data_IF_619185999747
#
_entry.id   IF_619185999747
#
_cell.length_a   1.000
_cell.length_b   1.000
_cell.length_c   1.000
_cell.angle_alpha   90.00
_cell.angle_beta   90.00
_cell.angle_gamma   90.00
#
_symmetry.space_group_name_H-M   'P 1'
#
loop_
_entity.id
_entity.type
_entity.pdbx_description
1 polymer ?
#
# COMPACT_ATOMS: atom_id res chain seq x y z
N UNK A 1 63.64 -6.85 -23.25
CA UNK A 1 62.10 -6.17 -23.86
C UNK A 1 61.11 -6.58 -23.00
N UNK A 2 60.39 -5.70 -22.63
CA UNK A 2 59.32 -5.74 -21.55
C UNK A 2 58.36 -6.32 -22.08
N UNK A 3 57.75 -7.01 -21.06
CA UNK A 3 55.77 -7.45 -21.20
C UNK A 3 55.22 -7.27 -20.51
N UNK A 4 54.59 -6.32 -19.62
CA UNK A 4 53.63 -6.13 -18.35
C UNK A 4 52.33 -7.03 -19.04
N UNK A 5 52.21 -8.21 -18.24
CA UNK A 5 50.78 -8.48 -18.72
C UNK A 5 49.99 -7.43 -17.46
N UNK A 6 48.26 -6.81 -18.01
CA UNK A 6 47.88 -6.38 -17.25
C UNK A 6 47.15 -7.54 -16.00
N UNK A 7 46.84 -6.74 -14.83
CA UNK A 7 46.39 -7.49 -13.56
C UNK A 7 44.66 -7.75 -13.90
N UNK A 8 44.35 -8.66 -14.30
CA UNK A 8 43.15 -8.90 -14.66
C UNK A 8 42.15 -9.72 -13.82
N UNK A 9 43.34 -10.19 -12.33
CA UNK A 9 42.41 -10.37 -10.88
C UNK A 9 42.09 -9.33 -10.60
N UNK A 10 42.47 -8.12 -10.41
CA UNK A 10 42.11 -7.09 -9.53
C UNK A 10 40.99 -6.40 -9.66
N UNK A 11 40.63 -6.15 -11.16
CA UNK A 11 39.42 -5.72 -11.86
C UNK A 11 38.20 -6.70 -11.46
N UNK A 12 38.12 -7.67 -11.27
CA UNK A 12 37.19 -8.63 -11.27
C UNK A 12 36.33 -8.81 -9.91
N UNK A 13 36.87 -8.54 -8.57
CA UNK A 13 36.44 -8.46 -7.98
C UNK A 13 36.02 -6.74 -7.19
N UNK A 14 36.93 -5.61 -7.76
CA UNK A 14 36.21 -4.25 -7.46
C UNK A 14 34.77 -4.37 -8.46
N UNK A 15 34.68 -4.70 -9.36
CA UNK A 15 33.24 -4.61 -10.02
C UNK A 15 32.41 -5.52 -9.04
N UNK A 16 32.76 -6.70 -8.75
CA UNK A 16 31.76 -7.26 -7.69
C UNK A 16 31.08 -6.69 -6.95
N UNK A 17 31.87 -5.63 -6.06
CA UNK A 17 32.00 -5.05 -4.84
C UNK A 17 30.99 -4.13 -5.05
N UNK A 18 30.89 -3.28 -6.45
CA UNK A 18 30.75 -1.92 -7.11
C UNK A 18 29.41 -2.30 -6.85
N UNK A 19 28.86 -3.47 -7.77
CA UNK A 19 27.65 -4.24 -8.13
C UNK A 19 27.17 -4.58 -7.12
N UNK A 20 27.65 -4.93 -5.85
CA UNK A 20 26.97 -5.44 -5.08
C UNK A 20 26.48 -3.90 -3.76
N UNK A 21 26.93 -3.12 -4.40
CA UNK A 21 26.79 -1.37 -3.73
C UNK A 21 25.94 -0.90 -4.49
N UNK A 22 25.98 -1.25 -5.70
CA UNK A 22 24.89 -0.94 -6.72
C UNK A 22 23.09 -1.55 -6.29
N UNK A 23 23.18 -2.97 -6.02
CA UNK A 23 21.80 -3.17 -6.03
C UNK A 23 21.50 -3.34 -4.48
N UNK A 24 22.26 -3.10 -3.35
CA UNK A 24 22.47 -2.54 -2.52
C UNK A 24 21.54 -1.02 -2.23
N UNK A 25 22.16 -0.15 -3.21
CA UNK A 25 21.38 1.40 -3.56
C UNK A 25 19.99 1.21 -4.29
N UNK A 26 20.45 0.07 -4.95
CA UNK A 26 18.80 0.05 -5.82
C UNK A 26 17.53 -0.67 -4.71
N UNK A 27 18.09 -1.47 -4.09
CA UNK A 27 17.35 -2.69 -2.77
C UNK A 27 16.64 -0.71 -2.06
N UNK A 28 17.27 -0.15 -1.46
CA UNK A 28 17.39 0.71 -0.72
C UNK A 28 16.66 1.91 -1.28
N UNK A 29 16.80 2.28 -2.78
CA UNK A 29 15.81 3.09 -3.52
C UNK A 29 13.96 2.79 -3.84
N UNK A 30 14.32 1.27 -4.16
CA UNK A 30 13.24 0.52 -3.90
C UNK A 30 12.27 0.52 -2.68
N UNK A 31 13.02 0.38 -1.77
CA UNK A 31 12.68 0.58 0.04
C UNK A 31 12.19 2.29 -0.15
N UNK A 32 12.86 3.04 -0.54
CA UNK A 32 12.45 4.40 -0.56
C UNK A 32 11.20 4.96 -1.34
N UNK A 33 11.15 4.06 -2.11
CA UNK A 33 10.06 4.17 -3.11
C UNK A 33 8.81 3.65 -2.36
N UNK A 34 9.06 2.68 -1.60
CA UNK A 34 7.82 2.36 -0.23
C UNK A 34 7.91 3.83 0.82
N UNK A 35 8.66 4.20 0.70
CA UNK A 35 8.66 5.38 2.20
C UNK A 35 7.54 6.57 1.46
N UNK A 36 6.61 6.62 0.54
CA UNK A 36 5.46 7.65 0.32
C UNK A 36 4.26 6.79 0.61
N UNK A 37 4.41 5.26 0.53
CA UNK A 37 2.75 4.82 0.89
C UNK A 37 2.58 3.47 2.26
N UNK A 38 3.59 4.50 3.45
CA UNK A 38 2.71 3.67 4.79
C UNK A 38 1.87 4.47 5.40
N UNK A 39 1.10 5.34 5.04
CA UNK A 39 0.09 5.98 5.00
C UNK A 39 -0.83 4.83 4.64
N UNK A 40 -1.40 3.89 5.55
CA UNK A 40 -2.13 2.67 5.42
C UNK A 40 -3.11 2.73 4.95
N UNK A 41 -3.12 2.02 3.54
CA UNK A 41 -4.58 1.59 2.65
C UNK A 41 -5.50 0.94 4.31
N UNK A 42 -6.63 1.83 4.14
CA UNK A 42 -7.10 1.64 5.45
C UNK A 42 -8.02 0.73 5.33
N UNK A 43 -8.38 -0.51 4.21
CA UNK A 43 -8.88 -1.52 3.65
C UNK A 43 -7.95 -2.62 4.19
N UNK A 44 -6.63 -2.60 4.45
CA UNK A 44 -5.29 -3.47 4.87
C UNK A 44 -5.72 -4.43 5.43
N UNK A 45 -6.62 -4.11 6.20
CA UNK A 45 -7.29 -5.69 7.18
C UNK A 45 -8.52 -6.24 6.84
N UNK A 46 -8.86 -5.52 5.42
CA UNK A 46 -10.30 -6.74 5.03
C UNK A 46 -9.57 -7.23 4.13
N UNK A 47 -8.46 -6.48 3.30
CA UNK A 47 -7.88 -7.17 2.12
C UNK A 47 -6.91 -8.36 3.01
N UNK A 48 -6.17 -8.50 3.88
CA UNK A 48 -5.66 -9.75 4.48
C UNK A 48 -6.66 -10.40 5.36
N UNK A 49 -7.33 -10.52 5.70
CA UNK A 49 -8.77 -11.66 6.04
C UNK A 49 -9.07 -12.29 4.51
N UNK A 50 -9.01 -11.28 3.23
CA UNK A 50 -9.64 -11.90 2.19
C UNK A 50 -8.10 -12.96 1.93
N UNK A 51 -7.19 -12.45 1.83
CA UNK A 51 -5.98 -13.21 1.45
C UNK A 51 -5.76 -14.29 2.32
N UNK A 52 -6.34 -14.17 3.72
CA UNK A 52 -6.13 -15.17 4.51
C UNK A 52 -7.26 -16.39 3.93
N UNK A 53 -8.61 -16.09 3.86
CA UNK A 53 -9.95 -17.10 3.42
C UNK A 53 -9.19 -17.66 1.93
N UNK A 54 -8.58 -17.17 1.10
CA UNK A 54 -8.07 -17.72 -0.17
C UNK A 54 -7.10 -18.62 -0.02
N UNK A 55 -5.95 -18.62 0.58
CA UNK A 55 -4.52 -18.99 0.88
C UNK A 55 -5.34 -20.38 1.98
N UNK A 56 -6.17 -20.46 2.97
CA UNK A 56 -6.73 -21.62 3.50
C UNK A 56 -7.04 -22.88 2.73
N UNK A 57 -6.67 -23.57 2.70
CA UNK A 57 -6.53 -24.78 1.97
C UNK A 57 -7.96 -25.59 2.17
N UNK A 58 -8.48 -25.50 3.49
CA UNK A 58 -9.96 -25.67 4.12
C UNK A 58 -10.91 -25.29 3.27
N UNK A 59 -10.65 -23.86 2.92
CA UNK A 59 -11.58 -23.42 2.10
C UNK A 59 -11.72 -23.13 0.61
N UNK A 60 -11.64 -24.67 0.16
CA UNK A 60 -11.03 -24.70 -1.34
C UNK A 60 -12.10 -24.40 -2.73
N UNK A 61 -12.95 -23.05 -2.64
CA UNK A 61 -13.59 -22.35 -2.93
C UNK A 61 -13.49 -20.77 -2.94
N UNK A 62 -13.20 -20.04 -3.70
CA UNK A 62 -13.67 -18.68 -4.47
C UNK A 62 -14.68 -18.32 -3.61
N UNK A 63 -16.27 -19.27 -4.32
CA UNK A 63 -17.29 -18.78 -3.24
C UNK A 63 -17.36 -18.82 -2.09
N UNK A 64 -16.80 -19.49 -0.80
CA UNK A 64 -16.34 -20.07 0.63
C UNK A 64 -15.85 -17.96 1.34
N UNK A 65 -15.02 -17.52 0.19
CA UNK A 65 -14.54 -16.23 0.72
C UNK A 65 -15.49 -14.69 0.57
N UNK A 66 -16.82 -14.80 -0.56
CA UNK A 66 -17.15 -14.10 -0.89
C UNK A 66 -18.01 -12.95 -0.16
N UNK A 67 -17.94 -13.25 1.09
CA UNK A 67 -18.18 -11.99 2.23
C UNK A 67 -17.08 -11.88 3.07
N UNK A 68 -15.33 -11.55 2.46
CA UNK A 68 -14.35 -11.32 2.55
C UNK A 68 -14.30 -10.20 1.56
N UNK A 69 -14.48 -10.61 0.11
CA UNK A 69 -14.32 -10.22 -0.62
C UNK A 69 -15.47 -8.67 -0.88
N UNK A 70 -16.69 -9.18 -0.14
CA UNK A 70 -17.70 -7.96 -0.34
C UNK A 70 -17.02 -6.90 0.81
N UNK A 71 -16.49 -7.51 2.10
CA UNK A 71 -15.65 -6.01 3.11
C UNK A 71 -14.93 -5.74 2.54
N UNK A 72 -14.07 -5.95 1.27
CA UNK A 72 -13.16 -5.49 1.47
C UNK A 72 -13.71 -4.54 -0.23
N UNK A 73 -14.38 -4.78 -0.81
CA UNK A 73 -15.11 -3.89 -1.54
C UNK A 73 -15.97 -2.79 -1.61
N UNK A 74 -16.76 -2.89 0.04
CA UNK A 74 -17.51 -1.97 0.60
C UNK A 74 -16.73 -0.81 1.26
N UNK A 75 -15.17 -1.34 1.78
CA UNK A 75 -14.31 -0.35 2.54
C UNK A 75 -13.78 0.14 1.29
N UNK A 76 -13.32 -0.30 -0.06
CA UNK A 76 -12.84 0.30 -1.13
C UNK A 76 -13.76 1.77 -1.47
N UNK A 77 -14.90 1.42 -1.48
CA UNK A 77 -16.25 2.10 -1.93
C UNK A 77 -16.10 3.08 -0.99
N UNK A 78 -16.12 3.19 0.32
CA UNK A 78 -16.49 3.87 0.97
C UNK A 78 -15.05 5.40 1.23
N UNK A 79 -13.85 4.89 1.08
CA UNK A 79 -13.08 5.31 0.82
C UNK A 79 -12.51 6.34 -0.02
N UNK A 80 -13.32 6.02 -1.24
CA UNK A 80 -13.34 6.46 -2.35
C UNK A 80 -14.26 7.60 -2.34
N UNK A 81 -15.67 7.20 -1.88
CA UNK A 81 -16.25 8.59 -1.52
C UNK A 81 -15.95 9.57 -0.74
N UNK A 82 -14.89 8.74 0.26
CA UNK A 82 -14.65 9.92 1.39
C UNK A 82 -13.38 10.77 0.28
N UNK A 83 -12.74 10.27 -0.10
CA UNK A 83 -11.82 11.02 -0.79
C UNK A 83 -12.06 12.04 -1.82
N UNK A 84 -12.96 11.20 -3.09
CA UNK A 84 -13.95 12.25 -3.62
C UNK A 84 -14.46 13.31 -2.94
N UNK A 85 -14.98 13.21 -1.64
CA UNK A 85 -15.48 14.44 -0.86
C UNK A 85 -14.52 15.17 -0.40
N UNK A 86 -13.45 15.03 0.35
CA UNK A 86 -12.51 15.45 0.34
C UNK A 86 -11.86 16.48 -0.57
N UNK A 87 -11.72 15.94 -1.89
CA UNK A 87 -10.94 16.88 -2.78
C UNK A 87 -12.06 17.74 -3.58
N UNK A 88 -12.97 17.17 -3.49
CA UNK A 88 -14.56 18.60 -3.76
C UNK A 88 -14.61 19.67 -2.50
N UNK A 89 -14.55 19.06 -1.56
CA UNK A 89 -14.88 19.99 -0.70
C UNK A 89 -13.91 21.17 0.19
N UNK A 90 -13.06 20.09 0.86
CA UNK A 90 -11.71 20.37 1.57
C UNK A 90 -10.47 20.58 0.91
N UNK A 91 -10.51 20.51 -0.36
CA UNK A 91 -9.70 21.32 -1.09
C UNK A 91 -8.32 20.66 -1.24
N UNK A 92 -8.23 18.84 -0.89
CA UNK A 92 -7.41 18.40 -0.87
C UNK A 92 -7.08 17.07 -1.76
N UNK A 93 -6.09 16.94 -1.70
CA UNK A 93 -5.33 16.61 -2.93
C UNK A 93 -5.59 14.38 -3.27
N UNK A 94 -5.91 14.12 -4.49
CA UNK A 94 -6.46 13.11 -4.68
C UNK A 94 -5.60 12.08 -4.76
N UNK A 95 -4.30 12.54 -4.33
CA UNK A 95 -3.29 10.83 -3.94
C UNK A 95 -3.04 11.04 -2.42
N UNK A 96 -3.27 11.91 -2.26
CA UNK A 96 -3.08 12.19 -0.32
C UNK A 96 -4.42 11.36 0.25
N UNK A 97 -4.13 10.69 0.88
CA UNK A 97 -5.07 9.92 2.06
C UNK A 97 -5.38 10.85 3.15
N UNK A 98 -6.36 10.77 3.86
CA UNK A 98 -6.59 11.22 5.50
C UNK A 98 -5.80 11.12 6.00
N UNK A 99 -4.50 12.41 7.34
CA UNK A 99 -4.08 12.05 7.62
C UNK A 99 -4.76 11.15 9.16
N UNK A 100 -3.85 10.77 10.07
CA UNK A 100 -4.14 9.55 11.09
C UNK A 100 -5.38 10.05 11.77
N UNK A 101 -5.54 11.36 12.43
CA UNK A 101 -6.78 12.20 13.07
C UNK A 101 -7.79 12.01 12.57
N UNK A 102 -7.69 12.87 10.77
CA UNK A 102 -8.36 12.72 10.20
C UNK A 102 -9.33 10.98 9.40
N UNK A 103 -8.40 10.10 9.76
CA UNK A 103 -8.44 8.64 9.10
C UNK A 103 -9.10 7.88 10.62
N UNK A 104 -9.14 8.58 11.94
CA UNK A 104 -10.27 7.79 12.54
C UNK A 104 -11.53 8.42 12.66
N UNK A 105 -11.65 9.55 12.55
CA UNK A 105 -12.68 10.21 12.40
C UNK A 105 -13.78 9.84 11.52
N UNK A 106 -13.20 9.28 9.93
CA UNK A 106 -13.78 9.11 8.89
C UNK A 106 -13.91 7.19 8.91
N UNK A 107 -13.45 6.60 10.20
CA UNK A 107 -13.55 5.40 10.46
C UNK A 107 -14.56 5.18 11.15
N UNK A 108 -14.92 6.11 11.91
CA UNK A 108 -15.98 6.26 12.94
C UNK A 108 -17.65 6.57 12.16
N UNK A 109 -17.85 6.63 10.42
CA UNK A 109 -18.57 7.16 9.75
C UNK A 109 -19.20 6.03 9.22
N UNK A 110 -17.92 4.44 9.14
CA UNK A 110 -17.80 3.91 8.08
C UNK A 110 -19.30 2.89 8.36
N UNK A 111 -19.26 2.55 9.52
CA UNK A 111 -20.60 1.97 9.77
C UNK A 111 -21.98 2.22 9.37
N UNK A 112 -22.32 3.92 9.91
CA UNK A 112 -23.30 4.30 9.28
C UNK A 112 -23.39 4.65 7.64
N UNK A 113 -22.14 4.26 7.12
CA UNK A 113 -22.48 4.83 5.83
C UNK A 113 -22.61 2.93 4.99
N UNK A 114 -21.87 2.19 5.97
CA UNK A 114 -22.47 0.81 5.35
C UNK A 114 -24.09 0.72 5.37
N UNK A 115 -25.22 1.13 6.22
CA UNK A 115 -26.46 1.19 6.71
C UNK A 115 -27.20 2.13 5.68
N UNK A 116 -26.27 3.00 5.46
CA UNK A 116 -27.26 4.43 4.70
C UNK A 116 -26.36 4.38 3.28
N UNK A 117 -25.72 4.12 2.59
CA UNK A 117 -24.89 4.39 2.19
C UNK A 117 -25.10 5.95 1.55
N UNK A 118 -25.06 6.66 2.60
CA UNK A 118 -24.71 8.77 2.64
C UNK A 118 -23.63 8.61 3.16
N UNK A 119 -22.67 9.39 2.61
CA UNK A 119 -21.47 9.88 3.25
C UNK A 119 -22.29 11.15 3.94
N UNK A 120 -21.82 10.76 5.44
CA UNK A 120 -22.15 11.72 6.26
C UNK A 120 -20.48 12.43 7.00
N UNK A 121 -19.70 13.32 6.43
CA UNK A 121 -18.48 14.10 6.49
C UNK A 121 -18.63 13.63 8.32
N UNK A 122 -17.54 13.94 9.21
CA UNK A 122 -17.25 14.58 10.69
C UNK A 122 -17.24 15.87 10.80
N UNK A 123 -17.79 16.51 11.63
CA UNK A 123 -17.99 17.86 11.55
C UNK A 123 -16.71 18.69 12.08
N UNK A 124 -15.96 18.15 12.43
CA UNK A 124 -14.45 18.98 12.35
C UNK A 124 -13.23 18.70 11.66
N UNK A 125 -13.73 18.73 10.48
CA UNK A 125 -12.73 17.90 9.28
C UNK A 125 -12.30 19.10 8.85
#
# INVERSE_FOLDING_TARGET
MSSLAPNYKQTTKENKEEQGELRELQLKQDAGQSIQSDFSNPCKREHEAYGRCITDKKHNSFLNCDDYLQNVKNCEKYWKEVQDYRVKYLDKSGFEYPKEEELEKWKSKMHDWYITKQLNPPEDI
#
